data_IF_642746293631
#
_entry.id   IF_642746293631
#
_cell.length_a   1.000
_cell.length_b   1.000
_cell.length_c   1.000
_cell.angle_alpha   90.00
_cell.angle_beta   90.00
_cell.angle_gamma   90.00
#
_symmetry.space_group_name_H-M   'P 1'
#
loop_
_entity.id
_entity.type
_entity.pdbx_description
1 polymer ?
#
# COMPACT_ATOMS: atom_id res chain seq x y z
N UNK A 1 4.33 32.91 -15.51
CA UNK A 1 6.12 32.57 -15.58
C UNK A 1 6.19 31.11 -15.81
N UNK A 2 7.09 30.34 -16.36
CA UNK A 2 7.37 29.00 -16.19
C UNK A 2 8.81 28.69 -15.69
N UNK A 3 8.91 27.54 -14.42
CA UNK A 3 10.32 27.19 -13.99
C UNK A 3 10.82 25.91 -14.40
N UNK A 4 11.80 25.68 -14.67
CA UNK A 4 11.82 24.52 -14.40
C UNK A 4 12.87 23.82 -13.57
N UNK A 5 12.38 22.68 -13.42
CA UNK A 5 13.04 21.71 -12.00
C UNK A 5 13.70 20.73 -12.78
N UNK A 6 14.77 20.92 -12.26
CA UNK A 6 15.87 19.52 -12.77
C UNK A 6 15.81 18.23 -11.76
N UNK A 7 15.46 17.37 -11.79
CA UNK A 7 15.33 16.00 -10.99
C UNK A 7 16.76 14.82 -11.66
N UNK A 8 17.64 14.44 -10.28
CA UNK A 8 18.45 13.74 -10.47
C UNK A 8 17.58 12.45 -10.02
N UNK A 9 17.45 11.45 -11.13
CA UNK A 9 17.24 10.15 -10.95
C UNK A 9 17.74 9.05 -11.58
N UNK A 10 17.55 8.10 -10.53
CA UNK A 10 18.54 6.92 -10.46
C UNK A 10 18.39 6.21 -11.91
N UNK A 11 19.85 5.12 -12.12
CA UNK A 11 19.95 4.59 -13.50
C UNK A 11 18.80 3.32 -13.02
N UNK A 12 18.46 2.62 -11.79
CA UNK A 12 17.32 1.42 -11.85
C UNK A 12 16.28 2.03 -12.36
N UNK A 13 15.24 3.46 -11.95
CA UNK A 13 14.41 4.01 -12.51
C UNK A 13 13.98 4.33 -13.77
N UNK A 14 15.16 5.57 -14.10
CA UNK A 14 15.22 6.16 -15.83
C UNK A 14 14.37 5.65 -16.49
N UNK A 15 14.36 4.35 -16.92
CA UNK A 15 13.81 3.42 -17.31
C UNK A 15 12.14 3.54 -18.10
N UNK A 16 11.66 3.86 -16.49
CA UNK A 16 10.30 3.82 -16.34
C UNK A 16 9.83 5.56 -16.50
N UNK A 17 10.04 6.61 -16.88
CA UNK A 17 10.17 7.94 -16.91
C UNK A 17 10.68 8.20 -18.11
N UNK A 18 9.17 8.81 -19.35
CA UNK A 18 9.28 9.32 -20.67
C UNK A 18 8.50 10.79 -20.53
N UNK A 19 9.01 11.47 -21.96
CA UNK A 19 8.88 12.82 -21.73
C UNK A 19 6.98 12.49 -21.80
N UNK A 20 6.72 13.86 -21.44
CA UNK A 20 5.08 14.06 -21.15
C UNK A 20 3.76 13.37 -20.01
N UNK A 21 5.13 12.95 -19.38
CA UNK A 21 4.70 12.25 -17.74
C UNK A 21 4.16 13.61 -17.10
N UNK A 22 3.11 13.24 -16.05
CA UNK A 22 2.80 14.56 -15.32
C UNK A 22 3.67 13.73 -13.94
N UNK A 23 3.96 15.13 -13.30
CA UNK A 23 5.04 15.26 -12.09
C UNK A 23 3.85 16.07 -11.31
N UNK A 24 4.62 15.87 -9.60
CA UNK A 24 4.02 16.60 -8.73
C UNK A 24 5.30 16.63 -7.66
N UNK A 25 5.32 17.99 -6.33
CA UNK A 25 6.44 18.35 -5.98
C UNK A 25 6.09 19.04 -5.54
N UNK A 26 6.99 18.69 -3.96
CA UNK A 26 6.88 20.15 -2.79
C UNK A 26 7.96 20.49 -3.07
N UNK A 27 8.25 21.73 -2.40
CA UNK A 27 9.44 21.75 -2.24
C UNK A 27 9.59 22.46 -0.67
N UNK A 28 10.90 22.66 0.05
CA UNK A 28 11.31 22.68 1.31
C UNK A 28 10.69 24.28 1.90
N UNK A 29 10.45 25.29 1.04
CA UNK A 29 10.28 26.73 1.41
C UNK A 29 9.02 26.43 1.22
N UNK A 30 8.19 25.85 0.64
CA UNK A 30 6.60 25.81 0.90
C UNK A 30 6.12 24.02 1.38
N UNK A 31 6.34 23.48 2.25
CA UNK A 31 6.26 21.88 2.24
C UNK A 31 4.79 21.22 2.33
N UNK A 32 3.35 22.73 2.47
CA UNK A 32 1.98 22.17 2.47
C UNK A 32 1.68 22.78 1.29
N UNK A 33 2.22 23.17 0.34
CA UNK A 33 1.99 23.38 -1.20
C UNK A 33 2.29 22.25 -1.97
N UNK A 34 1.43 22.18 -2.85
CA UNK A 34 1.89 20.80 -3.79
C UNK A 34 1.88 21.52 -5.38
N UNK A 35 2.75 21.67 -5.99
CA UNK A 35 3.06 21.95 -7.27
C UNK A 35 3.24 20.37 -8.08
N UNK A 36 2.05 21.02 -9.64
CA UNK A 36 2.23 20.39 -10.74
C UNK A 36 3.23 20.83 -11.59
N UNK A 37 3.86 20.27 -12.36
CA UNK A 37 4.75 19.96 -13.90
C UNK A 37 4.09 18.23 -15.11
N UNK A 38 5.39 18.85 -16.05
CA UNK A 38 5.05 17.74 -16.81
C UNK A 38 6.98 17.43 -16.88
N UNK A 39 7.37 16.23 -17.41
CA UNK A 39 8.41 16.08 -17.68
C UNK A 39 8.69 16.48 -19.66
N UNK A 40 9.64 17.30 -19.68
CA UNK A 40 9.42 17.67 -20.75
C UNK A 40 10.89 17.62 -21.42
N UNK A 41 11.90 17.01 -21.12
CA UNK A 41 12.99 16.05 -21.24
C UNK A 41 13.57 15.11 -20.34
N UNK A 42 14.03 13.91 -20.84
CA UNK A 42 15.14 13.24 -20.16
C UNK A 42 16.47 13.13 -21.07
N UNK A 43 17.39 13.83 -20.16
CA UNK A 43 18.99 13.97 -20.65
C UNK A 43 19.84 12.76 -20.44
N UNK A 44 20.19 12.27 -21.67
CA UNK A 44 21.07 10.53 -21.94
C UNK A 44 22.28 10.59 -21.36
N UNK A 45 22.82 12.18 -21.05
CA UNK A 45 23.96 11.98 -20.42
C UNK A 45 23.97 11.64 -18.94
N UNK A 46 24.70 10.71 -18.25
CA UNK A 46 24.51 9.95 -17.01
C UNK A 46 25.63 10.97 -16.62
N UNK A 47 25.09 11.46 -15.17
CA UNK A 47 26.24 11.95 -13.79
C UNK A 47 26.90 10.99 -13.18
N UNK A 48 27.76 10.78 -12.90
CA UNK A 48 28.09 9.61 -11.52
C UNK A 48 28.85 10.64 -10.54
N UNK A 49 28.05 10.66 -9.23
CA UNK A 49 28.88 11.10 -7.99
C UNK A 49 29.06 9.89 -7.24
N UNK A 50 30.04 9.74 -6.20
CA UNK A 50 30.39 8.82 -5.29
C UNK A 50 29.54 7.25 -5.48
N UNK A 51 29.86 6.90 -6.65
CA UNK A 51 29.59 5.30 -7.58
C UNK A 51 27.90 5.46 -7.50
N UNK A 52 27.31 6.61 -7.73
CA UNK A 52 25.74 6.75 -8.16
C UNK A 52 25.63 7.50 -9.29
N UNK A 53 24.65 6.61 -10.18
CA UNK A 53 24.37 6.37 -11.79
C UNK A 53 23.21 7.74 -11.47
N UNK A 54 23.20 8.79 -11.86
CA UNK A 54 22.02 9.59 -12.13
C UNK A 54 21.50 10.16 -12.97
N UNK A 55 20.47 10.41 -13.90
CA UNK A 55 20.06 11.09 -14.83
C UNK A 55 19.17 12.09 -14.86
N UNK A 56 19.12 13.38 -15.13
CA UNK A 56 19.13 14.39 -15.23
C UNK A 56 17.36 14.51 -16.01
N UNK A 57 16.87 14.74 -15.44
CA UNK A 57 15.13 15.17 -15.95
C UNK A 57 14.73 16.43 -15.89
N UNK A 58 14.15 16.63 -17.11
CA UNK A 58 14.07 18.25 -17.24
C UNK A 58 12.32 18.21 -17.11
N UNK A 59 11.74 19.54 -15.82
CA UNK A 59 10.35 19.24 -15.69
C UNK A 59 9.62 20.61 -15.96
N UNK A 60 8.96 20.92 -16.55
CA UNK A 60 8.11 21.86 -16.86
C UNK A 60 7.14 22.27 -15.86
N UNK A 61 7.40 23.42 -14.59
CA UNK A 61 5.96 23.68 -14.01
C UNK A 61 5.25 25.33 -13.95
N UNK A 62 4.14 25.14 -13.96
CA UNK A 62 4.39 26.71 -14.10
C UNK A 62 4.07 26.97 -12.91
N UNK A 63 4.48 28.57 -12.80
CA UNK A 63 4.63 29.46 -11.40
C UNK A 63 3.75 30.76 -11.33
N UNK A 64 2.85 30.61 -11.74
CA UNK A 64 1.69 32.14 -11.66
C UNK A 64 1.81 33.18 -10.41
N UNK A 65 2.24 32.43 -9.14
CA UNK A 65 2.51 33.12 -8.09
C UNK A 65 4.13 33.64 -7.61
N UNK A 66 5.16 33.11 -8.33
CA UNK A 66 6.21 33.53 -8.25
C UNK A 66 7.18 32.93 -6.99
N UNK A 67 5.51 32.03 -6.18
CA UNK A 67 6.53 31.09 -5.00
C UNK A 67 7.96 30.12 -5.44
N UNK A 68 7.87 29.67 -6.62
CA UNK A 68 9.14 28.83 -6.68
C UNK A 68 10.25 29.98 -7.23
N UNK A 69 11.45 29.40 -6.86
CA UNK A 69 12.71 30.42 -6.82
C UNK A 69 13.62 29.68 -7.39
N UNK A 70 14.87 30.13 -7.90
CA UNK A 70 15.99 29.34 -8.27
C UNK A 70 16.52 28.83 -6.85
N UNK A 71 17.32 27.88 -6.91
CA UNK A 71 17.76 26.97 -5.88
C UNK A 71 16.98 26.96 -4.18
N UNK A 72 15.75 26.62 -4.74
CA UNK A 72 14.49 25.59 -3.91
C UNK A 72 15.39 23.75 -4.16
N UNK A 73 15.13 23.12 -3.28
CA UNK A 73 15.32 22.02 -3.27
C UNK A 73 13.34 21.63 -3.32
N UNK A 74 13.33 20.16 -3.98
CA UNK A 74 12.34 19.69 -4.18
C UNK A 74 11.91 18.49 -4.52
N UNK A 75 10.98 18.01 -3.18
CA UNK A 75 11.12 16.43 -3.57
C UNK A 75 10.17 16.01 -4.30
N UNK A 76 10.06 15.05 -5.54
CA UNK A 76 9.34 15.16 -6.86
C UNK A 76 8.89 13.71 -6.52
N UNK A 77 7.43 13.47 -7.12
CA UNK A 77 7.22 12.60 -7.70
C UNK A 77 6.65 12.38 -9.16
N UNK A 78 6.95 11.34 -9.52
CA UNK A 78 6.87 11.38 -11.25
C UNK A 78 5.97 10.02 -11.68
N UNK A 79 4.73 10.47 -12.25
CA UNK A 79 3.84 9.26 -12.17
C UNK A 79 3.81 8.33 -13.48
N UNK A 80 4.76 7.71 -13.62
CA UNK A 80 5.18 6.71 -14.56
C UNK A 80 4.07 6.01 -15.20
N UNK A 81 3.00 5.97 -14.72
CA UNK A 81 1.39 4.93 -15.21
C UNK A 81 0.62 5.64 -14.14
N UNK A 82 -0.47 6.15 -15.07
CA UNK A 82 -2.03 6.33 -14.67
C UNK A 82 -2.66 5.82 -15.12
N UNK A 83 -4.14 5.22 -14.50
CA UNK A 83 -5.04 4.69 -15.42
C UNK A 83 -6.53 5.08 -14.48
N UNK A 84 -7.35 5.43 -15.75
CA UNK A 84 -8.21 6.27 -15.30
C UNK A 84 -9.46 4.99 -15.17
N UNK A 85 -10.91 4.78 -14.66
CA UNK A 85 -12.14 4.08 -14.74
C UNK A 85 -11.57 2.52 -14.44
N UNK A 86 -11.12 2.09 -13.67
CA UNK A 86 -10.85 0.38 -13.41
C UNK A 86 -10.48 0.53 -11.68
N UNK A 87 -11.00 -0.83 -11.81
CA UNK A 87 -11.56 -1.42 -10.28
C UNK A 87 -10.25 -1.94 -9.37
N UNK A 88 -10.39 -1.88 -8.65
CA UNK A 88 -9.35 -1.20 -7.84
C UNK A 88 -10.05 -2.59 -6.37
N UNK A 89 -8.86 -3.13 -6.18
CA UNK A 89 -8.82 -4.40 -5.18
C UNK A 89 -7.28 -3.85 -3.75
N UNK A 90 -8.15 -3.52 -2.54
CA UNK A 90 -7.10 -3.51 -1.69
C UNK A 90 -6.07 -5.04 -1.34
N UNK A 91 -4.73 -4.40 -1.52
CA UNK A 91 -3.82 -5.45 -1.59
C UNK A 91 -3.86 -6.51 -0.19
N UNK A 92 -4.46 -5.70 1.01
CA UNK A 92 -4.83 -6.78 2.10
C UNK A 92 -6.05 -7.90 1.57
N UNK A 93 -6.84 -7.75 0.62
CA UNK A 93 -7.62 -8.75 0.48
C UNK A 93 -7.04 -10.05 -0.20
N UNK A 94 -5.68 -9.54 -1.27
CA UNK A 94 -5.23 -11.10 -1.69
C UNK A 94 -4.64 -11.83 0.06
N UNK A 95 -4.25 -11.41 0.68
CA UNK A 95 -3.01 -11.71 2.02
C UNK A 95 -4.07 -12.57 2.98
N UNK A 96 -5.43 -12.06 2.31
CA UNK A 96 -6.51 -12.90 3.39
C UNK A 96 -6.36 -14.21 3.23
N UNK A 97 -6.45 -15.78 4.16
CA UNK A 97 -7.07 -16.63 3.65
C UNK A 97 -8.05 -17.20 4.84
N UNK A 98 -9.39 -17.32 4.84
CA UNK A 98 -10.19 -18.11 6.65
C UNK A 98 -9.19 -18.78 7.13
N UNK A 99 -9.82 -19.02 7.68
CA UNK A 99 -9.65 -20.37 9.25
C UNK A 99 -10.49 -21.73 8.08
N UNK A 100 -9.55 -22.59 8.42
CA UNK A 100 -10.23 -24.09 7.88
C UNK A 100 -11.55 -23.71 8.84
N UNK A 101 -12.38 -24.23 8.44
CA UNK A 101 -13.68 -24.60 9.45
C UNK A 101 -13.31 -26.28 9.30
N UNK A 102 -13.70 -26.97 10.56
CA UNK A 102 -13.05 -28.55 11.12
C UNK A 102 -14.79 -28.78 10.59
N UNK A 103 -15.84 -28.14 10.35
CA UNK A 103 -16.95 -28.82 10.10
C UNK A 103 -17.64 -29.12 8.81
N UNK A 104 -16.96 -27.45 7.88
CA UNK A 104 -16.68 -27.65 6.72
C UNK A 104 -15.52 -27.24 5.70
N UNK A 105 -14.60 -28.21 5.82
CA UNK A 105 -13.46 -28.13 4.58
C UNK A 105 -13.41 -27.70 3.50
N UNK A 106 -14.46 -27.78 2.69
CA UNK A 106 -14.78 -27.32 1.16
C UNK A 106 -14.76 -25.96 1.06
N UNK A 107 -15.38 -25.25 1.89
CA UNK A 107 -15.52 -23.75 2.14
C UNK A 107 -14.77 -23.03 2.06
N UNK A 108 -13.53 -24.07 1.98
CA UNK A 108 -12.00 -23.09 2.63
C UNK A 108 -10.90 -23.55 1.58
N UNK A 109 -11.09 -24.16 0.60
CA UNK A 109 -10.28 -24.70 -0.25
C UNK A 109 -9.83 -23.29 -1.39
N UNK A 110 -8.77 -22.95 -1.36
CA UNK A 110 -8.39 -22.10 -2.56
C UNK A 110 -8.31 -22.52 -3.86
N UNK A 111 -9.08 -22.10 -5.23
CA UNK A 111 -9.09 -22.87 -6.38
C UNK A 111 -7.23 -22.32 -6.95
N UNK A 112 -6.96 -23.01 -7.36
CA UNK A 112 -5.35 -23.28 -8.15
C UNK A 112 -5.87 -21.52 -9.22
N UNK A 113 -4.34 -21.14 -9.16
CA UNK A 113 -4.41 -19.95 -9.81
C UNK A 113 -3.39 -19.85 -10.71
N UNK A 114 -3.67 -19.34 -11.84
CA UNK A 114 -2.39 -19.14 -13.03
C UNK A 114 -1.92 -18.04 -13.21
N UNK A 115 -1.15 -17.86 -13.72
CA UNK A 115 -0.28 -16.38 -13.73
C UNK A 115 -1.29 -15.61 -14.34
N UNK A 116 -0.73 -14.49 -13.14
CA UNK A 116 -2.07 -13.40 -13.61
C UNK A 116 -3.00 -13.24 -12.71
N UNK A 117 -3.53 -14.37 -11.58
CA UNK A 117 -4.57 -14.66 -10.92
C UNK A 117 -4.20 -14.34 -9.71
N UNK A 118 -5.33 -14.09 -8.79
CA UNK A 118 -5.01 -13.81 -7.70
C UNK A 118 -6.64 -14.71 -7.12
N UNK A 119 -6.32 -15.49 -5.67
CA UNK A 119 -7.64 -15.58 -5.12
C UNK A 119 -7.87 -14.17 -4.06
N UNK A 120 -9.22 -13.98 -4.39
CA UNK A 120 -10.17 -13.00 -3.10
C UNK A 120 -10.93 -13.86 -2.59
N UNK A 121 -11.79 -12.71 -1.71
CA UNK A 121 -12.73 -13.69 -0.66
C UNK A 121 -13.72 -12.95 -0.72
N UNK A 122 -15.07 -13.41 -0.97
CA UNK A 122 -16.21 -12.37 -1.14
C UNK A 122 -17.05 -12.84 -0.17
N UNK A 123 -17.41 -11.80 0.99
CA UNK A 123 -18.86 -12.12 1.64
C UNK A 123 -20.21 -12.30 0.81
N UNK A 124 -20.83 -13.16 0.77
CA UNK A 124 -22.04 -13.40 0.25
C UNK A 124 -22.81 -13.56 1.29
N UNK A 125 -24.41 -13.04 0.96
CA UNK A 125 -25.37 -13.54 1.92
C UNK A 125 -25.70 -15.00 2.29
N UNK A 126 -24.60 -15.87 1.65
CA UNK A 126 -24.72 -17.27 2.03
C UNK A 126 -23.32 -17.57 2.51
N UNK A 127 -22.30 -16.84 2.83
CA UNK A 127 -21.23 -16.94 3.58
C UNK A 127 -20.14 -16.35 3.03
N UNK A 128 -19.06 -16.90 3.03
CA UNK A 128 -17.45 -16.38 2.29
C UNK A 128 -17.14 -17.49 1.66
N UNK A 129 -16.89 -17.00 0.26
CA UNK A 129 -17.08 -17.67 -0.96
C UNK A 129 -15.64 -17.11 -1.69
N UNK A 130 -14.52 -18.39 -1.89
CA UNK A 130 -13.22 -18.22 -3.30
C UNK A 130 -13.38 -17.45 -4.48
N UNK A 131 -13.34 -16.35 -4.53
CA UNK A 131 -13.64 -15.80 -6.21
C UNK A 131 -11.73 -15.88 -6.96
N UNK A 132 -11.46 -16.79 -7.82
CA UNK A 132 -10.45 -16.05 -9.10
C UNK A 132 -10.78 -15.40 -9.42
N UNK A 133 -9.84 -13.83 -9.42
CA UNK A 133 -9.44 -12.49 -10.14
C UNK A 133 -8.36 -12.52 -10.81
N UNK A 134 -8.35 -12.08 -12.38
CA UNK A 134 -7.43 -11.34 -12.90
C UNK A 134 -7.19 -9.77 -12.19
N UNK A 135 -5.92 -9.78 -12.20
CA UNK A 135 -4.76 -8.40 -11.53
C UNK A 135 -4.03 -7.83 -12.65
N UNK A 136 -4.11 -6.82 -12.47
CA UNK A 136 -3.01 -5.94 -13.33
C UNK A 136 -1.89 -5.50 -12.51
N UNK A 137 -1.58 -3.96 -12.38
CA UNK A 137 -0.58 -3.22 -12.03
C UNK A 137 -1.33 -3.35 -10.72
N UNK A 138 -0.15 -2.85 -9.68
CA UNK A 138 -0.22 -2.63 -8.48
C UNK A 138 0.61 -1.48 -8.05
N UNK A 139 0.11 -0.39 -7.15
CA UNK A 139 0.81 0.55 -6.50
C UNK A 139 1.13 0.18 -5.33
N UNK A 140 1.13 -1.41 -4.57
CA UNK A 140 1.61 -1.74 -3.27
C UNK A 140 0.30 -1.58 -2.11
N UNK A 141 -0.55 -0.71 -2.17
CA UNK A 141 -2.00 -0.40 -1.62
C UNK A 141 -2.76 -1.39 -2.25
N UNK A 142 -3.19 -1.01 -3.44
CA UNK A 142 -4.12 -1.48 -3.66
C UNK A 142 -3.82 -1.90 -5.59
N UNK A 143 -4.68 -3.13 -6.03
CA UNK A 143 -4.32 -3.75 -6.94
C UNK A 143 -5.59 -3.61 -8.00
N UNK A 144 -5.20 -3.50 -9.62
CA UNK A 144 -5.99 -3.31 -10.70
C UNK A 144 -6.81 -4.58 -10.48
N UNK A 145 -7.93 -4.83 -10.89
CA UNK A 145 -8.88 -6.20 -11.09
C UNK A 145 -9.38 -5.69 -12.50
N UNK A 146 -9.18 -6.82 -13.54
CA UNK A 146 -9.30 -7.25 -14.82
C UNK A 146 -10.68 -7.57 -14.73
N UNK A 147 -10.29 -8.83 -14.38
CA UNK A 147 -11.99 -9.58 -14.51
C UNK A 147 -12.27 -10.06 -12.91
N UNK A 148 -13.39 -10.52 -13.05
CA UNK A 148 -13.71 -11.36 -11.99
C UNK A 148 -14.71 -10.91 -10.81
N UNK A 149 -14.59 -9.61 -9.87
CA UNK A 149 -15.41 -9.33 -9.86
C UNK A 149 -15.88 -7.71 -10.02
N UNK A 150 -17.39 -7.41 -9.52
CA UNK A 150 -17.64 -6.16 -9.94
C UNK A 150 -17.20 -5.15 -9.01
N UNK A 151 -17.77 -3.62 -9.32
CA UNK A 151 -18.14 -2.80 -8.40
C UNK A 151 -18.88 -2.89 -7.37
N UNK A 152 -18.64 -2.55 -6.42
CA UNK A 152 -19.59 -3.00 -4.75
C UNK A 152 -19.71 -3.96 -4.25
N UNK A 153 -18.82 -5.05 -4.81
CA UNK A 153 -18.45 -6.32 -4.44
C UNK A 153 -17.55 -6.18 -2.95
N UNK A 154 -18.37 -7.06 -1.69
CA UNK A 154 -17.79 -6.84 -0.38
C UNK A 154 -17.00 -8.09 -0.56
N UNK A 155 -15.28 -7.79 -0.62
CA UNK A 155 -13.90 -8.47 0.10
C UNK A 155 -13.53 -8.29 1.10
N UNK A 156 -12.93 -9.20 1.94
CA UNK A 156 -12.79 -9.64 3.20
C UNK A 156 -11.26 -9.73 2.84
N UNK A 157 -10.72 -8.23 3.71
CA UNK A 157 -9.41 -8.07 4.06
C UNK A 157 -8.76 -8.46 5.19
N UNK A 158 -9.91 -8.99 6.35
CA UNK A 158 -9.34 -9.28 7.35
C UNK A 158 -10.48 -10.03 8.37
N UNK A 159 -10.34 -10.42 9.68
CA UNK A 159 -11.12 -10.91 10.59
C UNK A 159 -10.99 -10.25 11.57
N UNK A 160 -11.41 -9.18 12.06
CA UNK A 160 -11.69 -8.76 13.89
C UNK A 160 -12.40 -10.26 14.63
N UNK A 161 -10.99 -10.79 15.88
CA UNK A 161 -11.42 -11.11 16.96
C UNK A 161 -12.15 -10.86 17.83
N UNK A 162 -13.07 -10.40 17.76
CA UNK A 162 -13.36 -10.03 19.23
C UNK A 162 -12.86 -11.00 20.35
N UNK A 163 -11.73 -10.92 21.47
CA UNK A 163 -11.42 -11.18 22.41
C UNK A 163 -12.58 -11.22 23.40
N UNK A 164 -13.73 -12.49 23.65
CA UNK A 164 -14.16 -12.05 24.66
C UNK A 164 -13.47 -12.29 25.84
N UNK A 165 -12.98 -11.75 26.50
CA UNK A 165 -12.58 -11.33 28.19
C UNK A 165 -13.19 -12.62 28.39
N UNK A 166 -12.64 -13.96 28.76
CA UNK A 166 -12.87 -14.70 29.66
C UNK A 166 -12.55 -14.16 31.08
N UNK A 167 -13.26 -13.73 31.82
CA UNK A 167 -13.06 -13.60 32.69
C UNK A 167 -12.00 -14.79 33.91
N UNK A 168 -10.80 -14.40 34.01
CA UNK A 168 -10.25 -15.57 34.37
C UNK A 168 -10.64 -15.89 35.26
N UNK A 169 -11.05 -16.53 36.14
CA UNK A 169 -11.53 -17.38 37.52
C UNK A 169 -9.99 -17.52 37.91
N UNK A 170 -10.56 -16.68 39.18
CA UNK A 170 -9.30 -16.65 40.14
C UNK A 170 -8.42 -17.52 40.50
N UNK A 171 -7.53 -18.31 40.29
CA UNK A 171 -6.58 -19.07 40.54
C UNK A 171 -5.91 -18.26 41.67
N UNK A 172 -6.57 -18.42 42.57
CA UNK A 172 -5.75 -17.46 43.96
C UNK A 172 -4.12 -18.74 43.98
N UNK A 173 -3.42 -17.76 42.93
CA UNK A 173 -1.93 -17.89 43.27
C UNK A 173 -1.73 -17.67 44.79
N UNK A 174 -0.80 -18.53 45.33
CA UNK A 174 -0.62 -18.15 46.87
C UNK A 174 0.94 -17.34 46.78
N UNK A 175 0.49 -16.22 46.78
CA UNK A 175 2.15 -15.31 46.75
C UNK A 175 2.76 -16.21 47.90
N UNK A 176 4.12 -16.98 47.52
CA UNK A 176 5.07 -17.18 48.57
C UNK A 176 5.84 -16.14 49.43
N UNK A 177 5.44 -14.87 49.81
CA UNK A 177 5.70 -14.48 50.36
C UNK A 177 4.98 -13.51 51.29
N UNK A 178 4.07 -14.07 51.77
CA UNK A 178 2.55 -13.70 52.60
C UNK A 178 2.89 -14.79 53.70
N UNK A 179 2.75 -14.06 55.03
CA UNK A 179 2.53 -15.24 55.86
C UNK A 179 1.28 -15.36 56.25
N UNK A 180 0.84 -16.64 55.99
CA UNK A 180 -0.12 -17.56 56.72
C UNK A 180 -0.89 -16.84 57.91
N UNK A 181 -2.24 -16.62 57.46
CA UNK A 181 -3.10 -15.81 57.99
C UNK A 181 -3.76 -17.33 59.20
N UNK A 182 -3.52 -16.43 60.82
CA UNK A 182 -3.97 -17.44 61.81
C UNK A 182 -5.27 -17.43 61.94
N UNK A 183 -5.60 -18.81 61.73
CA UNK A 183 -7.38 -19.71 62.39
C UNK A 183 -7.31 -20.62 61.51
N UNK A 184 -6.78 -21.51 60.38
CA UNK A 184 -7.08 -23.32 60.01
C UNK A 184 -6.53 -23.84 60.65
N UNK A 185 -7.58 -24.60 61.55
CA UNK A 185 -7.04 -25.72 62.17
C UNK A 185 -7.83 -26.84 61.18
N UNK A 186 -6.57 -28.04 60.82
CA UNK A 186 -6.25 -29.21 59.72
C UNK A 186 -7.84 -29.99 61.21
N UNK A 187 -8.35 -30.18 60.30
CA UNK A 187 -9.11 -31.82 60.50
C UNK A 187 -9.06 -32.82 59.37
#
# INVERSE_FOLDING_TARGET
>A
RKMQVIADVDEADIGQVLEGQRVTFTVDAFPDDTFEGDVTQVRLNPTTESNVVTYEVVIDAPNPELKLKPGLTANITVYTMEKNDILLAPLKAFRFTPETDPENPQTTLAPQTGKGEKVVWLQTAEGIVPKVIKVGVSDGIYTEVKEGIQEGSRLIVGVQRNKKIVPQGGNEESNPFMPPRPGQKKK
#
